data_IF_605004030404
#
_entry.id   IF_605004030404
#
_cell.length_a   1.000
_cell.length_b   1.000
_cell.length_c   1.000
_cell.angle_alpha   90.00
_cell.angle_beta   90.00
_cell.angle_gamma   90.00
#
_symmetry.space_group_name_H-M   'P 1'
#
loop_
_entity.id
_entity.type
_entity.pdbx_description
1 polymer ?
#
# COMPACT_ATOMS: atom_id res chain seq x y z
N UNK A 1 9.50 -17.27 -21.69
CA UNK A 1 9.71 -16.28 -22.54
C UNK A 1 9.22 -15.31 -21.91
N UNK A 2 9.92 -14.24 -21.44
CA UNK A 2 9.49 -13.80 -20.20
C UNK A 2 8.94 -11.92 -20.36
N UNK A 3 8.13 -11.87 -19.95
CA UNK A 3 7.00 -10.55 -20.39
C UNK A 3 7.48 -10.12 -19.31
N UNK A 4 8.20 -8.58 -19.03
CA UNK A 4 8.21 -7.84 -17.98
C UNK A 4 7.45 -6.40 -18.46
N UNK A 5 6.05 -6.36 -17.82
CA UNK A 5 5.21 -5.19 -17.41
C UNK A 5 5.44 -4.69 -16.17
N UNK A 6 5.53 -3.24 -16.71
CA UNK A 6 5.47 -1.68 -15.37
C UNK A 6 4.27 -1.03 -15.27
N UNK A 7 3.97 -0.97 -14.10
CA UNK A 7 2.55 -0.64 -13.74
C UNK A 7 2.95 0.68 -12.91
N UNK A 8 2.07 1.77 -13.10
CA UNK A 8 2.00 2.40 -12.54
C UNK A 8 0.73 2.72 -11.60
N UNK A 9 0.11 2.27 -10.22
CA UNK A 9 -1.15 2.37 -9.86
C UNK A 9 -1.16 3.31 -8.76
N UNK A 10 -2.20 3.91 -8.63
CA UNK A 10 -2.64 5.06 -7.72
C UNK A 10 -3.67 4.68 -7.33
N UNK A 11 -4.34 4.28 -6.23
CA UNK A 11 -5.13 4.00 -5.25
C UNK A 11 -5.85 5.36 -4.37
N UNK A 12 -7.10 5.36 -4.14
CA UNK A 12 -7.94 5.56 -2.84
C UNK A 12 -8.45 4.90 -1.86
N UNK A 13 -7.93 5.20 -0.62
CA UNK A 13 -8.18 4.10 0.49
C UNK A 13 -8.75 5.16 1.67
N UNK A 14 -10.10 4.57 2.63
CA UNK A 14 -10.12 5.21 3.39
C UNK A 14 -9.16 4.86 4.49
N UNK A 15 -9.17 5.81 5.29
CA UNK A 15 -8.44 5.36 6.71
C UNK A 15 -8.98 4.46 7.58
N UNK A 16 -10.08 4.09 7.70
CA UNK A 16 -10.77 2.23 7.74
C UNK A 16 -10.50 1.22 7.46
N UNK A 17 -10.46 1.73 5.95
CA UNK A 17 -10.46 0.75 4.78
C UNK A 17 -8.58 0.04 5.00
N UNK A 18 -7.70 0.81 5.04
CA UNK A 18 -6.49 0.78 5.86
C UNK A 18 -6.18 0.46 6.81
N UNK A 19 -6.32 0.57 8.09
CA UNK A 19 -6.41 0.14 9.10
C UNK A 19 -6.86 -1.70 9.33
N UNK A 20 -7.63 -1.33 8.30
CA UNK A 20 -8.94 -3.24 8.49
C UNK A 20 -7.70 -3.83 7.88
N UNK A 21 -7.08 -3.49 6.79
CA UNK A 21 -6.50 -3.86 5.94
C UNK A 21 -4.92 -4.78 6.66
N UNK A 22 -4.46 -3.45 7.26
CA UNK A 22 -3.04 -4.04 7.76
C UNK A 22 -3.17 -5.19 9.06
N UNK A 23 -4.36 -4.76 9.28
CA UNK A 23 -4.84 -5.98 10.34
C UNK A 23 -5.26 -7.55 9.83
N UNK A 24 -5.79 -7.70 8.88
CA UNK A 24 -6.33 -8.57 7.80
C UNK A 24 -4.83 -9.43 7.40
N UNK A 25 -3.96 -8.59 7.00
CA UNK A 25 -3.04 -8.62 5.88
C UNK A 25 -1.20 -9.09 6.99
N UNK A 26 -1.37 -8.47 8.31
CA UNK A 26 -0.51 -8.33 9.31
C UNK A 26 1.03 -7.71 8.77
N UNK A 27 0.53 -6.89 8.26
CA UNK A 27 1.83 -5.66 7.93
C UNK A 27 1.49 -4.10 8.20
N UNK A 28 2.68 -3.80 8.28
CA UNK A 28 3.26 -2.43 8.93
C UNK A 28 3.33 -1.36 8.03
N UNK A 29 3.22 -1.65 6.65
CA UNK A 29 3.53 -0.41 5.61
C UNK A 29 2.98 -0.55 4.76
N UNK A 30 2.37 0.32 3.82
CA UNK A 30 0.94 0.50 2.73
C UNK A 30 2.09 -0.26 1.67
N UNK A 31 3.86 -0.02 1.55
CA UNK A 31 4.47 -0.57 0.48
C UNK A 31 4.22 -2.43 0.70
N UNK A 32 4.50 -2.90 1.93
CA UNK A 32 4.21 -4.08 2.47
C UNK A 32 2.81 -4.94 1.92
N UNK A 33 2.05 -4.40 2.58
CA UNK A 33 0.31 -4.17 2.08
C UNK A 33 0.11 -4.62 0.65
N UNK A 34 0.65 -3.66 -0.31
CA UNK A 34 0.60 -3.77 -1.80
C UNK A 34 1.24 -4.73 -2.14
N UNK A 35 2.56 -5.51 -1.66
CA UNK A 35 3.46 -6.39 -2.28
C UNK A 35 2.52 -7.53 -2.06
N UNK A 36 2.12 -8.21 -0.81
CA UNK A 36 1.45 -9.53 -0.08
C UNK A 36 0.38 -9.35 -1.27
N UNK A 37 -0.86 -8.14 -1.51
CA UNK A 37 -2.03 -8.62 -1.91
C UNK A 37 -0.94 -9.02 -3.45
N UNK A 38 -0.39 -7.86 -3.88
CA UNK A 38 0.08 -8.04 -5.61
C UNK A 38 0.86 -9.51 -5.83
N UNK A 39 1.20 -10.06 -5.03
CA UNK A 39 1.63 -11.26 -4.61
C UNK A 39 0.37 -12.51 -4.54
N UNK A 40 -0.51 -12.27 -3.87
CA UNK A 40 -1.49 -13.45 -3.72
C UNK A 40 -2.46 -13.27 -5.07
N UNK A 41 -2.51 -12.22 -5.58
CA UNK A 41 -3.94 -12.25 -6.81
C UNK A 41 -3.26 -11.74 -8.14
N UNK A 42 -2.12 -11.83 -8.25
CA UNK A 42 -1.15 -11.64 -9.29
C UNK A 42 0.29 -12.86 -9.18
N UNK A 43 0.51 -13.51 -10.09
CA UNK A 43 1.13 -14.75 -10.40
C UNK A 43 2.41 -13.89 -10.70
N UNK A 44 3.11 -13.24 -10.62
CA UNK A 44 3.99 -12.48 -10.27
C UNK A 44 4.90 -12.45 -9.33
N UNK A 45 5.93 -13.29 -9.59
CA UNK A 45 7.49 -13.56 -8.87
C UNK A 45 8.19 -11.60 -8.36
N UNK A 46 8.51 -11.66 -7.54
CA UNK A 46 9.57 -10.46 -7.04
C UNK A 46 8.78 -9.14 -7.48
N UNK A 47 7.73 -8.98 -6.84
CA UNK A 47 7.28 -7.56 -6.83
C UNK A 47 8.21 -6.78 -5.93
N UNK A 48 8.31 -5.58 -6.47
CA UNK A 48 8.94 -4.65 -5.97
C UNK A 48 7.94 -3.29 -5.68
N UNK A 49 6.94 -3.15 -4.76
CA UNK A 49 6.29 -2.13 -4.71
C UNK A 49 7.14 -0.57 -3.80
N UNK A 50 6.46 0.15 -4.29
CA UNK A 50 6.68 1.75 -3.59
C UNK A 50 6.36 2.40 -3.54
N UNK A 51 5.95 3.34 -2.43
CA UNK A 51 5.26 4.50 -2.31
C UNK A 51 5.79 5.48 -2.77
N UNK A 52 5.03 6.35 -3.78
CA UNK A 52 5.38 7.53 -4.19
C UNK A 52 5.34 9.05 -3.67
N UNK A 53 3.77 9.19 -3.44
CA UNK A 53 2.94 9.84 -2.50
C UNK A 53 2.13 9.21 -1.30
N UNK A 54 1.80 9.93 -0.46
CA UNK A 54 0.73 9.57 0.25
C UNK A 54 1.96 9.32 1.75
N UNK A 55 0.77 8.53 2.69
CA UNK A 55 1.62 8.26 3.96
C UNK A 55 1.69 6.49 3.67
N UNK A 56 2.68 6.33 4.04
CA UNK A 56 3.60 4.70 4.08
C UNK A 56 2.88 3.94 5.70
N UNK A 57 2.54 4.45 6.39
CA UNK A 57 1.91 4.03 7.87
C UNK A 57 1.13 4.59 8.98
N UNK A 58 0.77 3.87 9.46
CA UNK A 58 -0.57 4.87 10.63
C UNK A 58 0.14 5.90 11.04
N UNK A 59 1.02 6.49 11.44
CA UNK A 59 1.88 7.65 12.31
C UNK A 59 1.40 8.84 11.01
N UNK A 60 2.25 8.21 9.59
CA UNK A 60 2.31 9.18 8.72
C UNK A 60 0.70 9.70 8.83
N UNK A 61 -0.16 8.41 8.62
CA UNK A 61 -1.60 8.92 8.01
C UNK A 61 -2.23 9.92 9.13
N UNK A 62 -1.99 9.62 10.34
CA UNK A 62 -2.34 9.99 11.45
C UNK A 62 -1.81 11.80 11.69
N UNK A 63 -0.43 11.85 11.15
CA UNK A 63 -0.24 13.54 11.02
C UNK A 63 -0.53 13.77 10.28
N UNK A 64 -0.63 13.52 9.10
CA UNK A 64 -1.20 14.31 7.36
C UNK A 64 -3.07 14.26 8.34
N UNK A 65 -3.68 13.56 8.79
CA UNK A 65 -4.93 14.13 8.82
C UNK A 65 -4.88 15.31 9.71
N UNK A 66 -4.14 15.29 10.66
CA UNK A 66 -3.74 16.29 11.79
C UNK A 66 -3.60 18.14 10.96
N UNK A 67 -3.01 17.63 9.61
CA UNK A 67 -2.20 18.25 9.00
C UNK A 67 -3.19 19.23 8.44
N UNK A 68 -4.21 18.03 7.97
CA UNK A 68 -5.04 18.55 6.95
C UNK A 68 -6.72 19.33 7.72
N UNK A 69 -6.89 19.22 8.59
CA UNK A 69 -7.54 19.76 10.28
C UNK A 69 -7.34 21.07 10.42
N UNK A 70 -6.67 21.76 10.29
CA UNK A 70 -6.23 23.10 10.61
C UNK A 70 -6.14 23.85 9.15
#
# INVERSE_FOLDING_TARGET
>A
MDVKIKLNLQFTVTGSGLEDAFEEFDELTVEGLLSEILDKNLACDSIASKVVEGPNNLEEYDEQQKAAGE
#
